data_IF_593375547639
#
_entry.id   IF_593375547639
#
_cell.length_a   1.000
_cell.length_b   1.000
_cell.length_c   1.000
_cell.angle_alpha   90.00
_cell.angle_beta   90.00
_cell.angle_gamma   90.00
#
_symmetry.space_group_name_H-M   'P 1'
#
loop_
_entity.id
_entity.type
_entity.pdbx_description
1 polymer ?
#
# COMPACT_ATOMS: atom_id res chain seq x y z
N UNK A 1 24.29 4.29 -16.39
CA UNK A 1 24.67 3.40 -15.65
C UNK A 1 23.86 2.02 -15.17
N UNK A 2 23.28 0.84 -15.43
CA UNK A 2 21.81 0.13 -14.77
C UNK A 2 22.40 -0.59 -13.40
N UNK A 3 22.50 0.04 -11.96
CA UNK A 3 22.88 -0.54 -11.01
C UNK A 3 21.86 -1.88 -10.41
N UNK A 4 22.37 -3.02 -10.20
CA UNK A 4 21.85 -3.67 -10.16
C UNK A 4 21.05 -3.80 -8.61
N UNK A 5 19.24 -4.22 -8.64
CA UNK A 5 18.47 -4.38 -7.47
C UNK A 5 19.04 -6.00 -7.10
N UNK A 6 19.82 -5.66 -5.62
CA UNK A 6 20.39 -6.82 -4.67
C UNK A 6 18.80 -7.09 -4.37
N UNK A 7 18.86 -8.25 -4.26
CA UNK A 7 17.36 -9.44 -3.32
C UNK A 7 17.23 -8.94 -2.07
N UNK A 8 16.02 -7.88 -1.79
CA UNK A 8 15.77 -7.44 -0.60
C UNK A 8 15.08 -8.59 0.44
N UNK A 9 15.41 -9.17 1.59
CA UNK A 9 14.76 -9.85 2.53
C UNK A 9 13.45 -9.58 3.04
N UNK A 10 12.69 -9.49 2.04
CA UNK A 10 11.43 -9.22 3.03
C UNK A 10 11.16 -10.91 3.17
N UNK A 11 10.81 -11.04 4.30
CA UNK A 11 9.78 -12.40 4.81
C UNK A 11 8.45 -12.64 5.28
N UNK A 12 7.58 -13.70 5.25
CA UNK A 12 6.49 -13.41 6.17
C UNK A 12 6.88 -15.24 6.67
N UNK A 13 6.23 -15.52 7.47
CA UNK A 13 5.82 -16.94 8.39
C UNK A 13 4.62 -16.62 8.75
N UNK A 14 3.80 -17.64 8.43
CA UNK A 14 2.22 -18.01 8.81
C UNK A 14 2.04 -18.95 9.59
N UNK A 15 1.53 -19.29 10.85
CA UNK A 15 1.49 -20.12 11.61
C UNK A 15 0.17 -20.47 11.92
N UNK A 16 -0.37 -21.57 11.68
CA UNK A 16 -2.06 -22.17 11.61
C UNK A 16 -2.13 -23.43 12.25
N UNK A 17 -3.75 -23.36 13.15
CA UNK A 17 -4.10 -24.48 13.57
C UNK A 17 -4.90 -25.04 12.34
N UNK A 18 -4.54 -25.96 11.81
CA UNK A 18 -5.27 -27.07 10.15
C UNK A 18 -6.43 -27.54 11.73
N UNK A 19 -7.92 -27.16 11.47
CA UNK A 19 -8.76 -28.44 11.28
C UNK A 19 -9.32 -29.49 10.47
N UNK A 20 -8.64 -30.46 10.43
CA UNK A 20 -9.08 -32.02 10.17
C UNK A 20 -8.13 -32.37 8.98
N UNK A 21 -8.49 -33.30 8.07
CA UNK A 21 -7.45 -34.17 6.86
C UNK A 21 -8.42 -33.24 5.46
N UNK A 22 -7.57 -32.01 5.13
CA UNK A 22 -7.75 -31.76 3.77
C UNK A 22 -6.95 -32.42 2.84
N UNK A 23 -7.55 -33.29 1.73
CA UNK A 23 -6.74 -33.96 0.66
C UNK A 23 -6.23 -32.83 -0.23
N UNK A 24 -6.52 -31.82 -0.39
CA UNK A 24 -6.29 -30.73 -1.28
C UNK A 24 -5.31 -29.51 -0.98
N UNK A 25 -5.30 -29.01 0.02
CA UNK A 25 -4.02 -28.21 0.18
C UNK A 25 -2.81 -28.90 0.35
N UNK A 26 -2.08 -29.78 0.84
CA UNK A 26 -0.96 -30.42 0.43
C UNK A 26 -0.52 -30.09 -0.98
N UNK A 27 -1.23 -30.80 -2.16
CA UNK A 27 -1.25 -31.10 -3.09
C UNK A 27 -0.80 -29.74 -4.14
N UNK A 28 -1.08 -28.73 -3.68
CA UNK A 28 -0.74 -27.21 -4.42
C UNK A 28 0.70 -26.81 -4.01
N UNK A 29 0.81 -26.93 -2.60
CA UNK A 29 2.71 -26.71 -2.11
C UNK A 29 2.95 -27.52 -2.43
N UNK A 30 2.91 -29.04 -2.61
CA UNK A 30 4.03 -30.06 -2.56
C UNK A 30 5.12 -29.93 -4.16
N UNK A 31 3.53 -30.36 -4.93
CA UNK A 31 4.29 -30.18 -6.59
C UNK A 31 4.68 -29.29 -6.85
N UNK A 32 5.20 -28.00 -6.21
CA UNK A 32 6.18 -27.27 -7.05
C UNK A 32 7.52 -27.29 -5.83
N UNK A 33 7.26 -28.53 -4.79
CA UNK A 33 8.44 -28.22 -4.05
C UNK A 33 9.04 -30.03 -4.75
N UNK A 34 8.89 -30.40 -5.45
CA UNK A 34 9.47 -31.91 -6.32
C UNK A 34 10.81 -32.04 -6.58
N UNK A 35 11.34 -30.77 -6.77
CA UNK A 35 12.85 -30.56 -7.39
C UNK A 35 13.90 -30.64 -6.49
N UNK A 36 14.30 -31.13 -5.50
CA UNK A 36 15.34 -31.84 -4.36
C UNK A 36 14.86 -32.96 -3.79
N UNK A 37 15.72 -34.05 -4.39
CA UNK A 37 15.92 -35.53 -4.35
C UNK A 37 16.15 -35.70 -3.14
N UNK A 38 15.15 -36.84 -3.04
CA UNK A 38 15.40 -38.11 -1.92
C UNK A 38 16.29 -37.70 -0.49
N UNK A 39 16.04 -38.30 0.79
CA UNK A 39 15.41 -39.23 1.43
C UNK A 39 14.93 -39.16 2.94
N UNK A 40 13.41 -39.68 2.97
CA UNK A 40 13.00 -39.57 4.44
C UNK A 40 12.33 -41.27 4.39
N UNK A 41 13.18 -41.92 5.56
CA UNK A 41 12.27 -43.47 5.92
C UNK A 41 11.41 -43.48 6.67
N UNK A 42 10.34 -44.33 6.02
CA UNK A 42 8.68 -44.20 6.47
C UNK A 42 9.02 -45.34 8.19
N UNK A 43 8.66 -44.51 9.28
CA UNK A 43 8.40 -45.35 10.26
C UNK A 43 8.35 -44.48 11.35
N UNK A 44 6.85 -43.81 11.89
CA UNK A 44 6.31 -43.90 12.79
C UNK A 44 4.92 -43.38 13.05
N UNK A 45 3.37 -43.50 13.31
CA UNK A 45 2.74 -42.59 13.47
C UNK A 45 2.77 -42.59 15.01
N UNK A 46 2.53 -41.41 14.86
CA UNK A 46 2.24 -40.56 16.15
C UNK A 46 1.05 -39.55 15.18
N UNK A 47 -0.20 -39.94 16.44
CA UNK A 47 -1.43 -39.42 16.40
C UNK A 47 -1.31 -38.20 17.52
N UNK A 48 -1.28 -37.23 16.98
CA UNK A 48 -1.63 -35.94 17.78
C UNK A 48 -2.27 -34.72 16.89
N UNK A 49 -2.70 -33.30 17.29
CA UNK A 49 -3.09 -32.51 16.90
C UNK A 49 -2.15 -31.76 15.82
N UNK A 50 -1.85 -32.10 14.65
CA UNK A 50 -1.07 -31.84 14.00
C UNK A 50 -0.75 -29.86 14.01
N UNK A 51 0.03 -29.28 14.24
CA UNK A 51 -0.21 -27.97 14.19
C UNK A 51 0.62 -27.68 12.88
N UNK A 52 0.17 -26.97 11.53
CA UNK A 52 1.23 -26.33 10.58
C UNK A 52 1.92 -25.76 10.52
N UNK A 53 3.17 -25.36 10.47
CA UNK A 53 3.79 -24.15 10.21
C UNK A 53 3.83 -24.03 8.32
N UNK A 54 3.16 -23.08 8.04
CA UNK A 54 3.82 -22.36 6.71
C UNK A 54 4.43 -21.20 6.83
N UNK A 55 5.77 -21.71 6.55
CA UNK A 55 7.03 -20.71 6.17
C UNK A 55 6.84 -20.12 4.83
N UNK A 56 6.66 -19.06 4.61
CA UNK A 56 6.65 -18.51 2.96
C UNK A 56 8.30 -17.59 3.08
N UNK A 57 9.33 -18.29 2.73
CA UNK A 57 10.26 -17.61 2.70
C UNK A 57 11.07 -17.41 1.45
N UNK A 58 11.19 -16.04 0.85
CA UNK A 58 11.87 -15.86 -0.24
C UNK A 58 10.69 -15.69 -1.95
N UNK A 59 11.47 -15.91 -2.55
CA UNK A 59 10.85 -15.42 -3.97
C UNK A 59 10.37 -16.90 -4.97
N UNK A 60 9.61 -17.16 -4.55
CA UNK A 60 9.05 -18.39 -5.48
C UNK A 60 8.63 -18.20 -7.04
N UNK A 61 9.99 -18.30 -7.80
CA UNK A 61 9.92 -18.99 -9.14
C UNK A 61 8.57 -20.18 -9.66
N UNK A 62 7.67 -19.55 -9.96
CA UNK A 62 6.70 -20.35 -10.81
C UNK A 62 7.18 -20.12 -12.28
N UNK A 63 7.97 -21.02 -13.18
CA UNK A 63 7.88 -21.47 -14.40
C UNK A 63 6.16 -21.90 -14.85
N UNK A 64 5.82 -20.95 -15.58
CA UNK A 64 4.58 -21.26 -16.44
C UNK A 64 4.59 -21.74 -17.79
N UNK A 65 4.76 -23.07 -17.76
CA UNK A 65 4.19 -23.47 -19.05
C UNK A 65 2.82 -23.28 -19.70
N UNK A 66 2.78 -22.49 -20.27
CA UNK A 66 1.22 -22.59 -21.18
C UNK A 66 0.92 -23.64 -21.83
N UNK A 67 -0.05 -24.40 -21.11
CA UNK A 67 -1.26 -24.55 -21.73
C UNK A 67 -2.69 -24.06 -22.13
N UNK A 68 -2.65 -23.88 -23.24
CA UNK A 68 -4.03 -23.59 -23.83
C UNK A 68 -5.13 -24.22 -23.83
N UNK A 69 -5.93 -24.15 -23.32
CA UNK A 69 -7.51 -24.59 -23.69
C UNK A 69 -8.15 -23.03 -22.86
N UNK A 70 -8.99 -22.31 -23.13
CA UNK A 70 -10.60 -22.93 -23.84
C UNK A 70 -11.38 -22.17 -22.73
N UNK A 71 -12.18 -20.85 -23.59
CA UNK A 71 -13.33 -20.54 -23.64
C UNK A 71 -14.46 -21.12 -22.69
N UNK A 72 -15.22 -20.82 -21.90
CA UNK A 72 -16.29 -20.65 -21.68
C UNK A 72 -16.93 -19.94 -20.62
N UNK A 73 -17.60 -18.50 -21.38
CA UNK A 73 -18.69 -18.20 -20.50
C UNK A 73 -20.06 -18.55 -20.73
N UNK A 74 -21.50 -18.82 -19.84
CA UNK A 74 -23.02 -19.04 -19.69
C UNK A 74 -23.43 -17.84 -21.10
N UNK A 75 -23.88 -18.29 -22.17
CA UNK A 75 -24.89 -17.05 -22.91
C UNK A 75 -25.97 -16.68 -22.05
N UNK A 76 -26.32 -15.49 -22.30
CA UNK A 76 -27.67 -14.99 -21.85
C UNK A 76 -28.45 -14.26 -23.12
N UNK A 77 -29.61 -14.94 -23.09
CA UNK A 77 -30.51 -15.52 -24.27
C UNK A 77 -30.51 -13.80 -24.58
N UNK A 78 -31.08 -13.73 -26.02
CA UNK A 78 -31.08 -12.47 -27.14
C UNK A 78 -32.89 -12.27 -27.46
N UNK A 79 -33.17 -11.60 -26.98
CA UNK A 79 -34.82 -11.38 -27.61
C UNK A 79 -35.53 -10.03 -26.88
N UNK A 80 -35.48 -9.07 -26.77
CA UNK A 80 -36.63 -8.53 -27.40
C UNK A 80 -36.28 -7.13 -28.15
N UNK A 81 -37.19 -6.74 -29.32
CA UNK A 81 -36.64 -5.48 -29.75
C UNK A 81 -37.87 -4.34 -29.71
N UNK A 82 -37.13 -2.97 -29.74
CA UNK A 82 -37.44 -1.73 -30.14
C UNK A 82 -38.41 -1.18 -28.53
N UNK A 83 -37.88 0.01 -28.35
CA UNK A 83 -38.53 1.08 -28.39
C UNK A 83 -37.16 2.97 -28.48
N UNK A 84 -37.72 3.25 -29.81
CA UNK A 84 -36.87 4.00 -29.82
C UNK A 84 -37.48 5.77 -29.70
N UNK A 85 -37.20 6.21 -28.54
CA UNK A 85 -36.99 7.81 -28.30
C UNK A 85 -36.48 8.94 -27.58
N UNK A 86 -35.49 9.14 -28.39
CA UNK A 86 -34.84 10.67 -28.00
C UNK A 86 -35.05 10.71 -26.85
N UNK A 87 -33.59 10.66 -26.09
CA UNK A 87 -32.80 11.02 -24.93
C UNK A 87 -31.76 11.97 -25.95
N UNK A 88 -32.09 13.46 -25.18
CA UNK A 88 -30.94 14.41 -25.46
C UNK A 88 -29.54 13.98 -25.52
N UNK A 89 -28.88 14.06 -26.15
CA UNK A 89 -27.42 14.14 -25.55
C UNK A 89 -27.18 15.45 -24.67
N UNK A 90 -27.54 14.85 -23.59
CA UNK A 90 -26.71 15.84 -22.57
C UNK A 90 -25.62 15.18 -22.23
N UNK A 91 -24.92 15.74 -22.82
CA UNK A 91 -22.95 15.31 -22.42
C UNK A 91 -23.10 15.66 -21.00
N UNK A 92 -22.99 14.18 -20.33
CA UNK A 92 -22.67 14.04 -18.58
C UNK A 92 -21.40 14.78 -18.82
N UNK A 93 -21.55 15.90 -17.91
CA UNK A 93 -20.30 16.97 -18.11
C UNK A 93 -19.21 15.58 -17.19
N UNK A 94 -17.78 15.60 -17.82
CA UNK A 94 -16.76 14.64 -17.41
C UNK A 94 -16.58 15.00 -15.73
N UNK A 95 -16.24 13.88 -15.18
CA UNK A 95 -15.96 14.00 -13.68
C UNK A 95 -14.61 14.75 -13.44
N UNK A 96 -14.79 16.14 -12.82
CA UNK A 96 -13.53 16.35 -13.21
C UNK A 96 -12.57 16.64 -11.67
N UNK A 97 -11.31 15.55 -11.74
CA UNK A 97 -10.09 16.08 -10.77
C UNK A 97 -9.41 17.07 -10.73
N UNK A 98 -9.33 17.89 -9.81
CA UNK A 98 -8.33 18.84 -9.36
C UNK A 98 -7.01 17.85 -8.66
N UNK A 99 -6.02 18.54 -8.95
CA UNK A 99 -4.37 17.69 -8.56
C UNK A 99 -4.33 18.45 -7.30
N UNK A 100 -4.32 18.38 -6.05
CA UNK A 100 -2.95 19.34 -4.76
C UNK A 100 -1.84 18.89 -4.93
N UNK A 101 -0.74 18.96 -5.15
CA UNK A 101 0.79 18.56 -5.16
C UNK A 101 1.11 17.49 -6.34
N UNK A 102 1.20 17.98 -7.53
CA UNK A 102 1.41 16.54 -8.42
C UNK A 102 2.48 16.67 -8.62
N UNK A 103 3.64 15.52 -7.54
CA UNK A 103 4.30 14.71 -7.50
C UNK A 103 4.69 13.67 -8.12
N UNK A 104 6.04 12.95 -8.18
CA UNK A 104 6.30 12.21 -8.63
C UNK A 104 5.34 10.57 -8.67
N UNK A 105 4.54 10.55 -7.35
CA UNK A 105 3.63 9.46 -7.57
C UNK A 105 2.82 10.24 -8.74
N UNK A 106 2.15 11.13 -8.20
CA UNK A 106 0.38 11.50 -9.02
C UNK A 106 1.05 11.69 -10.34
N UNK A 107 2.22 12.22 -11.32
CA UNK A 107 2.83 11.96 -12.38
C UNK A 107 2.63 10.08 -13.18
N UNK A 108 3.26 9.39 -12.35
CA UNK A 108 4.07 7.67 -12.42
C UNK A 108 2.49 7.29 -11.85
N UNK A 109 1.50 7.40 -11.37
CA UNK A 109 0.44 6.54 -10.85
C UNK A 109 -0.89 7.12 -11.10
N UNK A 110 -1.61 8.33 -11.00
CA UNK A 110 -2.26 8.87 -10.62
C UNK A 110 -3.30 9.32 -11.97
N UNK A 111 -2.16 10.12 -12.31
CA UNK A 111 -2.43 10.97 -13.61
C UNK A 111 -2.94 9.80 -14.37
N UNK A 112 -1.73 8.85 -15.02
CA UNK A 112 -2.36 8.00 -15.91
C UNK A 112 -3.45 6.99 -15.14
N UNK A 113 -3.84 6.51 -14.21
CA UNK A 113 -4.83 5.76 -13.90
C UNK A 113 -6.80 6.45 -13.92
N UNK A 114 -5.92 7.83 -13.29
CA UNK A 114 -7.45 8.59 -14.18
C UNK A 114 -8.06 9.06 -15.47
N UNK A 115 -6.84 8.85 -16.50
CA UNK A 115 -7.00 8.83 -17.95
C UNK A 115 -7.58 7.50 -18.09
N UNK A 116 -7.94 6.43 -17.42
CA UNK A 116 -8.07 5.13 -18.17
C UNK A 116 -9.45 4.92 -17.44
N UNK A 117 -9.99 6.00 -16.83
CA UNK A 117 -11.50 5.91 -16.30
C UNK A 117 -12.46 6.68 -17.33
N UNK A 118 -13.47 5.88 -17.82
CA UNK A 118 -14.45 6.88 -18.78
C UNK A 118 -15.25 7.90 -17.71
N UNK A 119 -15.12 8.95 -18.19
CA UNK A 119 -15.75 9.95 -18.27
C UNK A 119 -15.13 10.79 -16.98
N UNK A 120 -13.80 10.35 -16.45
CA UNK A 120 -13.12 11.61 -15.56
C UNK A 120 -12.11 12.16 -16.37
N UNK A 121 -11.90 13.12 -16.04
CA UNK A 121 -11.33 13.97 -16.41
C UNK A 121 -9.79 15.18 -15.60
N UNK A 122 -8.49 14.76 -15.58
CA UNK A 122 -7.41 15.55 -14.46
C UNK A 122 -7.86 17.03 -15.13
N UNK A 123 -8.53 18.05 -14.72
CA UNK A 123 -8.90 19.35 -15.38
C UNK A 123 -8.29 20.21 -14.66
N UNK A 124 -7.46 20.05 -13.39
CA UNK A 124 -6.62 21.34 -12.74
C UNK A 124 -5.38 20.82 -12.12
N UNK A 125 -4.67 21.90 -11.74
CA UNK A 125 -3.21 21.43 -10.81
C UNK A 125 -3.08 22.78 -10.46
N UNK A 126 -2.68 22.35 -8.89
CA UNK A 126 -1.69 23.73 -8.11
C UNK A 126 -0.61 22.92 -7.65
N UNK A 127 0.43 23.57 -7.39
CA UNK A 127 2.20 22.99 -6.64
C UNK A 127 2.39 24.36 -5.96
N UNK A 128 3.38 23.52 -5.32
CA UNK A 128 4.37 24.75 -4.52
C UNK A 128 4.47 26.08 -5.09
N UNK A 129 5.02 26.13 -6.79
CA UNK A 129 5.06 27.18 -7.58
C UNK A 129 4.46 26.69 -8.89
N UNK A 130 4.08 28.21 -8.85
CA UNK A 130 3.42 28.26 -10.32
C UNK A 130 3.84 26.96 -11.75
N UNK A 131 5.35 27.97 -11.99
CA UNK A 131 6.47 27.02 -12.75
C UNK A 131 5.57 25.80 -12.57
N UNK A 132 6.16 24.42 -11.19
CA UNK A 132 5.80 23.53 -11.17
C UNK A 132 4.68 22.74 -12.16
N UNK A 133 3.63 23.34 -11.18
CA UNK A 133 2.00 22.85 -11.88
C UNK A 133 2.03 23.61 -13.46
N UNK A 134 2.56 23.95 -13.97
CA UNK A 134 2.64 24.43 -15.84
C UNK A 134 3.56 23.40 -16.33
N UNK A 135 4.57 23.19 -16.02
CA UNK A 135 5.19 22.19 -16.28
C UNK A 135 4.48 20.29 -15.95
N UNK A 136 3.75 20.16 -15.53
CA UNK A 136 2.61 19.28 -15.13
C UNK A 136 1.67 19.12 -16.19
N UNK A 137 0.82 20.46 -15.93
CA UNK A 137 -0.39 20.65 -16.98
C UNK A 137 0.19 20.64 -18.26
N UNK A 138 1.22 21.08 -18.99
CA UNK A 138 1.65 20.69 -20.39
C UNK A 138 2.18 19.58 -20.72
N UNK A 139 2.75 18.63 -19.63
CA UNK A 139 2.64 17.03 -19.66
C UNK A 139 2.00 16.42 -20.09
N UNK A 140 0.62 16.23 -19.17
CA UNK A 140 -0.43 15.94 -19.47
C UNK A 140 -1.94 16.45 -20.07
N UNK A 141 -1.48 17.46 -20.53
CA UNK A 141 -3.14 18.16 -21.01
C UNK A 141 -3.67 18.93 -19.77
N UNK A 142 -2.94 19.30 -18.88
CA UNK A 142 -4.21 19.92 -18.05
C UNK A 142 -4.52 21.02 -18.45
N UNK A 143 -6.16 21.51 -18.28
CA UNK A 143 -6.22 22.74 -19.13
C UNK A 143 -5.67 23.94 -18.12
N UNK A 144 -5.95 23.35 -16.83
CA UNK A 144 -6.15 24.80 -15.82
C UNK A 144 -4.74 24.63 -15.15
N UNK A 145 -4.22 25.58 -14.61
CA UNK A 145 -2.97 25.87 -13.44
C UNK A 145 -3.41 27.03 -12.53
N UNK A 146 -3.94 26.70 -11.08
CA UNK A 146 -3.99 27.65 -10.10
C UNK A 146 -2.93 27.94 -9.29
N UNK A 147 -2.68 29.16 -9.10
CA UNK A 147 -1.88 29.55 -8.00
C UNK A 147 -2.29 29.40 -6.50
N UNK A 148 -3.31 29.14 -6.38
CA UNK A 148 -3.56 28.26 -4.74
C UNK A 148 -4.12 27.59 -4.96
N UNK A 149 -4.24 26.49 -3.48
CA UNK A 149 -5.11 25.17 -3.32
C UNK A 149 -6.62 25.58 -3.22
N UNK A 150 -7.30 26.91 -2.49
CA UNK A 150 -8.39 28.12 -2.46
C UNK A 150 -8.64 27.68 -4.02
N UNK A 151 -7.80 28.67 -4.45
CA UNK A 151 -8.33 28.88 -5.79
C UNK A 151 -9.15 26.93 -6.92
N UNK A 152 -8.06 26.59 -6.33
CA UNK A 152 -8.27 24.62 -7.14
C UNK A 152 -9.93 24.64 -6.71
N UNK A 153 -9.97 24.80 -5.16
CA UNK A 153 -10.89 24.35 -4.69
C UNK A 153 -12.38 24.99 -5.08
N UNK A 154 -12.45 26.39 -5.59
CA UNK A 154 -13.19 27.11 -6.18
C UNK A 154 -13.67 26.66 -7.15
N UNK A 155 -12.63 25.92 -8.44
CA UNK A 155 -13.23 25.95 -9.61
C UNK A 155 -14.71 24.92 -9.85
N UNK A 156 -15.66 25.34 -10.09
CA UNK A 156 -16.75 24.68 -10.57
C UNK A 156 -16.61 23.15 -11.41
N UNK A 157 -15.36 23.10 -12.18
CA UNK A 157 -15.63 21.73 -13.26
C UNK A 157 -13.89 21.11 -12.12
N UNK A 158 -13.85 21.30 -10.86
CA UNK A 158 -13.34 19.61 -9.55
C UNK A 158 -14.28 19.87 -8.74
N UNK A 159 -14.94 18.28 -9.25
CA UNK A 159 -15.61 17.54 -8.61
C UNK A 159 -14.78 16.87 -7.44
N UNK A 160 -13.51 16.47 -7.28
CA UNK A 160 -12.58 15.58 -6.72
C UNK A 160 -11.07 16.49 -6.80
N UNK A 161 -10.72 16.43 -5.44
CA UNK A 161 -9.20 16.26 -5.47
C UNK A 161 -8.27 14.80 -5.19
N UNK A 162 -7.34 15.18 -6.07
CA UNK A 162 -5.93 14.09 -5.47
C UNK A 162 -4.89 15.13 -4.63
N UNK A 163 -4.46 14.86 -3.31
CA UNK A 163 -3.98 15.29 -3.07
C UNK A 163 -2.75 14.64 -2.32
N UNK A 164 -1.46 14.75 -3.47
CA UNK A 164 -0.12 14.13 -3.82
C UNK A 164 0.99 14.96 -2.75
N UNK A 165 0.49 15.17 -1.84
CA UNK A 165 1.28 16.55 -0.71
C UNK A 165 1.98 15.46 0.02
N UNK A 166 2.97 16.26 1.11
CA UNK A 166 3.74 15.37 2.72
C UNK A 166 2.44 15.58 3.43
N UNK A 167 2.99 14.36 4.40
CA UNK A 167 1.59 14.06 5.35
C UNK A 167 1.19 15.27 6.55
N UNK A 168 1.76 16.34 6.10
CA UNK A 168 1.85 17.16 7.16
C UNK A 168 1.27 18.37 6.89
N UNK A 169 0.79 17.81 5.63
CA UNK A 169 -0.36 19.24 4.61
C UNK A 169 -1.71 18.28 4.72
N UNK A 170 -1.78 16.95 4.43
CA UNK A 170 -3.14 16.43 4.26
C UNK A 170 -4.28 16.76 5.46
N UNK A 171 -4.02 16.91 6.43
CA UNK A 171 -5.03 17.25 7.35
C UNK A 171 -5.61 18.67 6.74
N UNK A 172 -4.94 19.55 6.39
CA UNK A 172 -5.26 20.95 6.37
C UNK A 172 -6.47 20.97 4.73
N UNK A 173 -5.55 20.33 3.67
CA UNK A 173 -6.12 20.08 2.17
C UNK A 173 -6.96 19.09 1.91
N UNK A 174 -7.43 18.32 2.89
CA UNK A 174 -8.35 17.20 3.12
C UNK A 174 -9.69 17.81 3.85
N UNK A 175 -9.77 18.64 4.53
CA UNK A 175 -9.98 19.92 5.61
C UNK A 175 -10.56 20.91 4.54
N UNK A 176 -10.16 21.42 3.97
CA UNK A 176 -10.41 22.79 3.36
C UNK A 176 -11.31 21.98 1.92
N UNK A 177 -10.93 20.66 0.97
CA UNK A 177 -11.24 20.01 -0.31
C UNK A 177 -12.65 19.64 0.37
N UNK A 178 -12.93 19.00 1.59
CA UNK A 178 -14.20 18.23 1.88
C UNK A 178 -15.17 19.41 2.62
N UNK A 179 -14.99 20.60 3.23
CA UNK A 179 -15.57 21.73 3.36
C UNK A 179 -15.77 22.94 2.08
N UNK A 180 -15.05 22.58 1.53
CA UNK A 180 -15.49 23.06 -0.02
C UNK A 180 -16.36 22.06 -0.80
N UNK A 181 -16.82 20.82 -0.65
CA UNK A 181 -17.88 20.46 -0.92
C UNK A 181 -17.22 19.09 -1.89
N UNK A 182 -16.06 18.92 -1.96
CA UNK A 182 -15.41 18.10 -3.25
C UNK A 182 -15.22 17.01 -2.60
N UNK A 183 -15.30 15.55 -3.47
CA UNK A 183 -14.73 14.28 -3.49
C UNK A 183 -13.10 14.44 -2.60
N UNK A 184 -12.43 13.95 -1.70
CA UNK A 184 -10.96 13.75 -1.41
C UNK A 184 -10.26 11.98 -1.76
N UNK A 185 -9.23 12.09 -2.34
CA UNK A 185 -8.17 10.82 -2.62
C UNK A 185 -7.08 11.53 -1.75
N UNK A 186 -6.54 10.97 -1.13
CA UNK A 186 -5.30 11.48 -0.03
C UNK A 186 -4.24 10.51 -0.28
N UNK A 187 -2.96 10.55 -0.36
CA UNK A 187 -1.87 9.64 -0.30
C UNK A 187 -1.98 9.50 0.95
N UNK A 188 -0.92 8.24 0.96
CA UNK A 188 -0.13 7.44 1.87
C UNK A 188 0.76 8.22 1.97
N UNK A 189 1.84 8.59 3.24
CA UNK A 189 1.14 8.13 4.65
C UNK A 189 -0.24 9.29 5.11
N UNK A 190 -1.01 8.64 5.69
CA UNK A 190 -2.29 9.43 5.65
C UNK A 190 -2.05 10.94 6.91
N UNK A 191 -1.06 10.87 7.90
CA UNK A 191 -0.72 12.22 8.22
C UNK A 191 0.75 12.38 9.37
N UNK A 192 0.58 13.01 9.68
CA UNK A 192 2.17 13.11 10.53
C UNK A 192 1.82 12.29 11.86
N UNK A 193 0.92 12.04 12.65
CA UNK A 193 0.26 11.15 14.31
C UNK A 193 -1.09 11.25 13.80
N UNK A 194 -0.92 10.13 14.65
CA UNK A 194 -2.42 9.83 15.13
C UNK A 194 -3.78 10.53 15.60
N UNK A 195 -2.86 11.82 16.50
CA UNK A 195 -4.37 13.07 16.52
C UNK A 195 -4.62 13.31 15.31
N UNK A 196 -3.59 13.41 14.19
CA UNK A 196 -4.11 14.32 13.17
C UNK A 196 -4.94 13.60 12.35
N UNK A 197 -4.39 12.07 12.11
CA UNK A 197 -5.01 11.15 11.48
C UNK A 197 -7.01 11.24 12.13
N UNK A 198 -7.11 11.48 13.26
CA UNK A 198 -8.00 11.19 14.19
C UNK A 198 -9.32 12.61 13.52
N UNK A 199 -8.51 13.48 13.38
CA UNK A 199 -9.24 14.55 12.83
C UNK A 199 -9.35 14.92 11.28
N UNK A 200 -8.46 14.28 10.98
CA UNK A 200 -8.75 13.89 9.34
C UNK A 200 -10.24 12.92 9.16
N UNK A 201 -10.43 11.73 10.23
CA UNK A 201 -11.47 11.15 10.21
C UNK A 201 -13.03 12.05 10.99
N UNK A 202 -12.63 12.63 11.80
CA UNK A 202 -13.85 13.70 12.09
C UNK A 202 -14.19 14.93 11.34
N UNK A 203 -13.45 15.24 10.65
CA UNK A 203 -14.09 15.95 8.99
C UNK A 203 -14.35 15.25 8.51
N UNK A 204 -13.96 14.13 8.06
CA UNK A 204 -14.47 12.52 6.97
C UNK A 204 -16.03 12.90 7.15
N UNK A 205 -16.32 12.55 8.78
CA UNK A 205 -17.83 12.05 9.24
C UNK A 205 -18.41 13.18 9.12
N UNK A 206 -18.33 14.40 9.10
CA UNK A 206 -19.14 16.07 9.05
C UNK A 206 -19.68 15.91 7.72
N UNK A 207 -18.57 15.41 6.71
CA UNK A 207 -19.61 15.02 5.29
C UNK A 207 -19.32 13.65 4.80
N UNK A 208 -20.58 13.36 5.40
CA UNK A 208 -20.99 11.99 5.04
C UNK A 208 -21.40 11.36 3.68
N UNK A 209 -21.96 12.94 2.59
CA UNK A 209 -22.28 12.67 1.20
C UNK A 209 -21.06 12.99 0.12
N UNK A 210 -19.87 12.65 0.67
CA UNK A 210 -18.65 13.24 0.35
C UNK A 210 -17.73 11.85 0.32
N UNK A 211 -17.14 11.11 -0.70
CA UNK A 211 -16.10 10.33 -0.81
C UNK A 211 -14.52 11.32 -0.15
N UNK A 212 -14.26 10.45 1.38
CA UNK A 212 -12.99 11.02 1.56
C UNK A 212 -12.20 9.47 1.91
N UNK A 213 -11.56 9.17 0.90
CA UNK A 213 -10.52 7.95 0.52
C UNK A 213 -8.49 8.30 0.93
N UNK A 214 -8.53 6.86 1.12
CA UNK A 214 -6.87 7.17 1.89
C UNK A 214 -5.92 6.10 0.29
N UNK A 215 -4.97 6.58 -0.26
CA UNK A 215 -4.47 6.13 -1.51
C UNK A 215 -4.13 4.30 -0.76
N UNK A 216 -4.29 3.48 -1.15
CA UNK A 216 -4.34 2.27 -0.25
C UNK A 216 -2.61 1.64 -0.49
N UNK A 217 -1.67 1.24 0.29
CA UNK A 217 -0.95 0.43 0.08
C UNK A 217 -0.67 0.06 -1.21
N UNK A 218 0.57 0.93 -2.12
CA UNK A 218 0.76 0.52 -3.13
C UNK A 218 1.37 -0.96 -3.84
N UNK A 219 1.53 -1.77 -2.84
CA UNK A 219 2.51 -2.79 -3.24
C UNK A 219 2.10 -3.69 -2.20
N UNK A 220 1.60 -5.33 -2.64
CA UNK A 220 1.56 -5.79 -1.28
C UNK A 220 2.22 -7.44 -1.46
N UNK A 221 2.41 -8.13 -0.80
CA UNK A 221 3.17 -9.56 -1.32
C UNK A 221 3.11 -10.05 -2.29
N UNK A 222 4.08 -10.59 -2.95
CA UNK A 222 3.68 -11.13 -4.23
C UNK A 222 2.91 -12.08 -4.58
N UNK A 223 2.50 -13.10 -2.88
CA UNK A 223 1.39 -14.16 -2.82
C UNK A 223 0.05 -13.01 -2.07
N UNK A 224 0.05 -11.56 -1.85
CA UNK A 224 -1.00 -11.60 -0.78
C UNK A 224 -2.22 -11.77 -0.90
N UNK A 225 -2.76 -11.84 -2.27
CA UNK A 225 -4.24 -12.25 -2.98
C UNK A 225 -4.50 -13.70 -2.28
N UNK A 226 -3.55 -14.32 -2.94
CA UNK A 226 -3.52 -15.61 -2.78
C UNK A 226 -3.98 -15.99 -1.01
N UNK A 227 -2.49 -15.28 -0.35
CA UNK A 227 -2.50 -15.63 0.99
C UNK A 227 -3.90 -15.33 2.01
N UNK A 228 -4.63 -13.77 1.56
CA UNK A 228 -5.53 -13.09 1.79
C UNK A 228 -6.89 -14.09 1.48
N UNK A 229 -7.21 -14.43 0.45
CA UNK A 229 -7.99 -16.01 0.15
C UNK A 229 -7.69 -16.89 1.11
N UNK A 230 -6.60 -17.46 1.58
CA UNK A 230 -6.49 -18.64 2.16
C UNK A 230 -6.88 -18.52 3.75
N UNK A 231 -6.82 -17.36 4.05
CA UNK A 231 -6.87 -16.48 5.09
C UNK A 231 -8.40 -16.32 5.57
N UNK A 232 -9.10 -16.29 4.20
CA UNK A 232 -10.51 -15.82 4.24
C UNK A 232 -11.54 -16.97 3.99
N UNK A 233 -11.15 -18.47 3.32
CA UNK A 233 -11.66 -19.58 2.94
C UNK A 233 -11.43 -20.31 4.03
N UNK A 234 -10.84 -19.73 5.60
CA UNK A 234 -10.26 -20.98 6.36
C UNK A 234 -9.40 -22.12 5.62
N UNK A 235 -8.91 -22.03 4.66
CA UNK A 235 -8.14 -23.26 4.35
C UNK A 235 -6.45 -23.04 5.43
N UNK A 236 -6.25 -22.05 5.85
CA UNK A 236 -5.25 -22.29 7.40
C UNK A 236 -5.73 -22.29 8.32
N UNK A 237 -6.74 -22.60 8.61
CA UNK A 237 -7.50 -22.47 9.49
C UNK A 237 -7.18 -21.92 10.68
N UNK A 238 -7.31 -21.85 12.06
CA UNK A 238 -6.80 -20.49 13.08
C UNK A 238 -5.54 -20.30 13.19
N UNK A 239 -5.63 -19.06 12.88
CA UNK A 239 -4.01 -18.21 12.17
C UNK A 239 -3.49 -17.86 13.77
N UNK A 240 -2.56 -18.69 14.07
CA UNK A 240 -1.67 -18.32 15.39
C UNK A 240 -0.89 -17.27 15.84
N UNK A 241 0.19 -17.40 14.68
CA UNK A 241 1.26 -16.51 14.75
C UNK A 241 1.51 -15.83 13.27
N UNK A 242 2.40 -14.85 12.92
CA UNK A 242 2.48 -14.17 11.77
C UNK A 242 3.08 -13.56 12.31
N UNK A 243 5.13 -13.82 11.34
CA UNK A 243 5.76 -13.38 11.40
C UNK A 243 6.52 -12.33 10.24
N UNK A 244 6.99 -10.98 10.80
CA UNK A 244 6.69 -9.84 9.28
C UNK A 244 8.70 -9.63 9.33
N UNK A 245 9.64 -9.77 8.59
CA UNK A 245 10.57 -9.42 8.34
C UNK A 245 10.91 -8.16 7.54
N UNK A 246 11.40 -7.40 7.48
CA UNK A 246 11.37 -6.14 6.44
C UNK A 246 12.61 -4.90 7.18
N UNK A 247 13.97 -6.59 5.92
CA UNK A 247 15.10 -5.63 6.23
C UNK A 247 15.83 -5.39 5.27
N UNK A 248 16.65 -4.21 4.90
CA UNK A 248 17.65 -4.00 4.05
C UNK A 248 18.91 -2.86 4.61
N UNK A 249 19.22 -2.42 4.14
CA UNK A 249 20.55 -1.42 4.48
C UNK A 249 20.92 0.04 4.00
N UNK A 250 19.51 0.00 3.80
CA UNK A 250 19.50 1.70 2.85
C UNK A 250 19.26 2.65 4.21
N UNK A 251 19.21 2.45 5.19
CA UNK A 251 20.21 3.36 6.32
C UNK A 251 21.40 3.64 7.28
N UNK A 252 22.03 2.41 6.49
CA UNK A 252 23.37 2.31 6.97
C UNK A 252 24.41 3.48 6.61
N UNK A 253 24.32 4.22 5.32
CA UNK A 253 25.20 4.95 5.04
C UNK A 253 24.12 6.32 5.74
N UNK A 254 25.66 6.66 6.21
CA UNK A 254 24.99 8.44 6.85
C UNK A 254 25.26 9.45 6.25
N UNK A 255 26.22 9.14 4.99
CA UNK A 255 26.76 10.47 4.30
C UNK A 255 25.83 10.62 3.27
N UNK A 256 24.62 10.02 2.80
CA UNK A 256 23.96 9.59 1.90
C UNK A 256 22.75 11.04 2.05
N UNK A 257 22.52 11.35 0.96
CA UNK A 257 21.66 12.45 1.47
C UNK A 257 20.06 12.27 2.38
N UNK A 258 20.48 13.53 3.03
CA UNK A 258 18.73 13.69 3.73
C UNK A 258 17.51 13.71 2.60
N UNK A 259 16.99 12.44 2.93
CA UNK A 259 15.39 11.86 2.55
C UNK A 259 14.01 12.49 2.91
N UNK A 260 13.22 12.92 2.55
CA UNK A 260 12.47 13.38 3.66
C UNK A 260 11.28 12.54 4.39
N UNK A 261 11.66 11.09 4.40
CA UNK A 261 11.18 10.20 5.38
C UNK A 261 12.03 10.09 6.24
N UNK A 262 13.16 10.89 6.03
CA UNK A 262 14.01 11.00 7.73
C UNK A 262 13.47 12.33 8.46
N UNK A 263 12.53 13.44 7.16
CA UNK A 263 12.24 14.82 7.73
C UNK A 263 10.94 14.50 9.24
N UNK A 264 11.01 14.63 10.07
CA UNK A 264 9.92 14.39 10.76
C UNK A 264 8.82 15.77 10.70
N UNK A 265 9.00 16.97 10.20
CA UNK A 265 8.68 18.11 9.48
C UNK A 265 7.88 17.57 8.31
N UNK A 266 8.40 16.98 7.76
CA UNK A 266 7.56 16.66 6.25
C UNK A 266 6.56 15.11 6.47
N UNK A 267 7.31 14.10 6.81
CA UNK A 267 6.95 12.67 7.63
C UNK A 267 6.33 12.43 8.32
N UNK A 268 6.35 13.17 9.70
CA UNK A 268 6.18 12.91 10.78
C UNK A 268 6.79 11.71 11.58
N UNK A 269 5.88 10.89 12.02
CA UNK A 269 6.29 9.88 12.91
C UNK A 269 6.29 8.78 12.55
N UNK A 270 6.19 8.27 10.27
CA UNK A 270 6.10 7.45 9.79
C UNK A 270 7.51 6.63 9.60
N UNK A 271 7.74 5.79 9.88
CA UNK A 271 8.68 4.87 10.35
C UNK A 271 8.73 3.99 9.22
N UNK A 272 9.81 3.93 7.96
CA UNK A 272 9.63 3.40 7.52
C UNK A 272 8.68 2.71 6.08
N UNK A 273 8.45 1.00 5.88
CA UNK A 273 7.23 0.84 5.22
C UNK A 273 6.15 -0.07 6.39
N UNK A 274 6.79 0.10 7.14
CA UNK A 274 5.59 -0.47 8.66
C UNK A 274 4.20 -0.09 8.05
N UNK A 275 3.94 0.85 7.95
CA UNK A 275 2.20 0.67 7.66
C UNK A 275 1.38 0.60 6.73
N UNK A 276 2.94 -0.10 5.35
CA UNK A 276 2.08 -0.35 4.36
C UNK A 276 2.20 -2.11 4.97
N UNK A 277 2.95 -2.57 4.90
CA UNK A 277 2.88 -4.16 5.52
C UNK A 277 1.64 -4.34 7.00
N UNK A 278 1.70 -3.05 7.35
CA UNK A 278 0.63 -3.41 8.83
C UNK A 278 -0.74 -3.36 8.05
N UNK A 279 -0.86 -2.63 7.20
CA UNK A 279 -2.62 -2.36 6.45
C UNK A 279 -2.68 -3.92 5.78
N UNK A 280 -1.85 -4.23 4.69
CA UNK A 280 -1.73 -5.82 4.45
C UNK A 280 -1.84 -6.67 5.74
N UNK A 281 -1.41 -6.87 6.84
CA UNK A 281 -1.42 -7.52 7.71
C UNK A 281 -3.05 -7.89 8.43
N UNK A 282 -2.93 -6.36 8.53
CA UNK A 282 -4.83 -6.26 9.17
C UNK A 282 -5.49 -6.60 7.99
N UNK A 283 -5.41 -6.55 6.37
CA UNK A 283 -6.87 -6.91 5.74
C UNK A 283 -6.76 -8.21 5.56
N UNK A 284 -5.82 -9.20 6.07
CA UNK A 284 -5.64 -10.64 6.78
C UNK A 284 -6.45 -11.18 7.85
N UNK A 285 -6.35 -10.46 9.11
CA UNK A 285 -6.31 -11.16 10.34
C UNK A 285 -7.31 -9.64 11.20
N UNK A 286 -7.80 -9.03 10.32
CA UNK A 286 -8.57 -8.07 11.07
C UNK A 286 -7.82 -6.83 12.40
N UNK A 287 -8.58 -6.29 13.00
CA UNK A 287 -7.27 -5.18 13.52
C UNK A 287 -6.35 -5.53 14.77
N UNK A 288 -5.36 -4.76 14.91
CA UNK A 288 -4.86 -4.64 15.72
C UNK A 288 -5.31 -4.32 16.99
N UNK A 289 -5.01 -5.46 18.19
CA UNK A 289 -5.68 -4.87 19.53
C UNK A 289 -4.59 -3.98 20.70
N UNK A 290 -3.31 -4.60 20.26
CA UNK A 290 -2.79 -4.51 21.07
C UNK A 290 -1.09 -4.58 20.78
N UNK A 291 -0.07 -3.69 21.23
CA UNK A 291 1.18 -3.72 20.63
C UNK A 291 2.25 -3.29 21.93
N UNK A 292 3.17 -3.97 22.22
CA UNK A 292 4.46 -3.52 22.54
C UNK A 292 5.61 -3.38 21.65
N UNK A 293 6.47 -2.53 21.55
CA UNK A 293 7.63 -1.95 20.63
C UNK A 293 8.43 -1.35 21.06
N UNK A 294 9.49 -1.51 20.50
CA UNK A 294 10.88 -1.55 20.87
C UNK A 294 11.59 -0.43 19.44
N UNK A 295 11.66 0.53 19.61
CA UNK A 295 12.34 1.32 18.40
C UNK A 295 13.90 1.96 18.67
N UNK A 296 14.45 1.91 17.47
CA UNK A 296 15.72 2.55 17.97
C UNK A 296 16.03 3.65 16.64
N UNK A 297 16.93 4.79 16.65
CA UNK A 297 17.64 5.34 15.58
C UNK A 297 18.92 5.35 15.77
N UNK A 298 19.92 4.52 14.83
CA UNK A 298 21.22 4.43 14.43
C UNK A 298 21.85 5.03 14.02
N UNK A 299 21.12 6.03 13.03
CA UNK A 299 21.67 6.92 12.38
C UNK A 299 21.57 8.28 12.74
N UNK A 300 21.64 9.16 14.00
CA UNK A 300 21.09 10.03 14.18
C UNK A 300 20.85 11.36 13.60
N UNK A 301 21.80 11.67 12.67
CA UNK A 301 21.70 12.69 11.72
C UNK A 301 22.13 12.21 9.80
N UNK A 302 21.76 12.77 9.25
CA UNK A 302 22.70 13.31 7.71
C UNK A 302 22.53 14.44 7.40
N UNK A 303 23.31 14.96 6.32
CA UNK A 303 23.47 16.27 5.81
C UNK A 303 22.38 16.30 4.40
N UNK A 304 21.29 17.55 4.97
CA UNK A 304 20.77 17.96 3.97
C UNK A 304 21.27 19.04 2.88
N UNK A 305 21.07 18.19 1.17
CA UNK A 305 22.01 18.58 0.40
C UNK A 305 21.13 19.76 -0.23
N UNK A 306 20.17 20.40 0.35
CA UNK A 306 19.91 21.88 0.62
C UNK A 306 20.65 22.89 0.80
N UNK A 307 20.93 23.03 2.51
CA UNK A 307 21.47 23.88 3.26
C UNK A 307 23.33 23.07 3.55
N UNK A 308 23.38 21.96 3.26
CA UNK A 308 24.54 21.49 3.58
C UNK A 308 24.85 21.04 5.27
N UNK A 309 24.05 21.56 5.82
CA UNK A 309 23.97 21.14 7.78
C UNK A 309 23.34 19.85 7.88
N UNK A 310 23.48 19.65 9.10
CA UNK A 310 23.40 18.18 9.22
C UNK A 310 21.71 18.57 10.14
N UNK A 311 20.78 17.77 9.95
CA UNK A 311 19.70 17.34 10.19
C UNK A 311 19.42 16.62 11.31
N UNK A 312 19.11 16.23 12.24
CA UNK A 312 18.84 15.46 13.08
C UNK A 312 17.57 14.73 13.22
N UNK A 313 17.90 13.20 13.12
CA UNK A 313 16.59 12.35 13.27
C UNK A 313 16.54 11.84 14.00
N UNK A 314 15.13 12.16 14.24
CA UNK A 314 14.06 11.28 15.39
C UNK A 314 13.26 10.35 15.06
N UNK A 315 13.42 9.84 14.05
CA UNK A 315 12.45 8.82 13.18
C UNK A 315 13.50 7.30 13.27
N UNK A 316 12.71 6.59 13.78
CA UNK A 316 13.42 5.07 14.28
C UNK A 316 13.51 4.59 13.06
N UNK A 317 15.12 4.01 12.70
CA UNK A 317 15.62 3.14 11.87
C UNK A 317 15.76 1.64 11.97
N UNK A 318 15.17 1.09 12.82
CA UNK A 318 14.86 -0.24 13.39
C UNK A 318 14.10 -0.62 14.57
N UNK A 319 13.05 -1.22 14.12
CA UNK A 319 11.67 -1.82 15.56
C UNK A 319 11.89 -2.94 14.74
N UNK A 320 11.49 -3.40 16.75
CA UNK A 320 10.86 -4.27 16.71
C UNK A 320 9.61 -4.38 17.77
N UNK A 321 8.43 -4.93 17.28
CA UNK A 321 6.58 -4.97 17.62
C UNK A 321 6.68 -6.48 17.39
N UNK A 322 5.67 -6.78 18.78
CA UNK A 322 5.14 -7.77 19.23
C UNK A 322 3.34 -7.10 19.42
N UNK A 323 2.59 -7.88 18.52
CA UNK A 323 1.30 -7.35 18.40
C UNK A 323 -0.04 -8.66 18.58
N UNK A 324 -0.59 -8.63 19.55
CA UNK A 324 -2.00 -8.85 19.67
C UNK A 324 -2.99 -8.82 18.62
N UNK A 325 -3.25 -9.67 17.59
CA UNK A 325 -4.94 -9.16 16.71
C UNK A 325 -5.90 -9.56 17.36
N UNK A 326 -6.96 -8.87 17.46
CA UNK A 326 -8.40 -8.88 17.75
C UNK A 326 -8.64 -10.31 17.87
N UNK A 327 -8.58 -10.75 16.51
CA UNK A 327 -8.95 -12.33 16.17
C UNK A 327 -7.82 -13.13 16.97
N UNK A 328 -7.15 -12.62 17.98
CA UNK A 328 -6.32 -13.68 18.62
C UNK A 328 -4.77 -14.49 18.15
N UNK A 329 -4.66 -13.98 16.92
CA UNK A 329 -3.46 -14.56 16.54
C UNK A 329 -2.69 -13.53 17.27
N UNK A 330 -0.83 -13.80 16.90
CA UNK A 330 0.02 -13.13 17.48
C UNK A 330 0.74 -12.44 16.20
N UNK A 331 1.27 -11.79 16.23
CA UNK A 331 2.28 -10.43 15.14
C UNK A 331 3.82 -10.21 15.37
N UNK A 332 4.85 -10.66 14.82
CA UNK A 332 5.65 -9.87 15.78
C UNK A 332 6.72 -9.38 14.09
N UNK A 333 7.36 -7.95 13.99
CA UNK A 333 7.04 -7.60 13.36
C UNK A 333 8.64 -7.39 13.68
N UNK A 334 10.10 -7.36 12.73
CA UNK A 334 11.39 -6.89 12.59
C UNK A 334 11.09 -6.21 11.36
N UNK A 335 11.48 -4.54 11.45
CA UNK A 335 11.53 -3.85 10.28
C UNK A 335 13.15 -3.00 10.80
N UNK A 336 14.00 -2.89 9.92
CA UNK A 336 14.95 -2.11 9.76
C UNK A 336 15.82 -1.52 8.80
N UNK A 337 15.95 -0.58 8.67
CA UNK A 337 17.08 0.28 7.48
C UNK A 337 18.27 0.03 7.84
N UNK A 338 18.76 -0.91 8.84
CA UNK A 338 20.24 -0.84 9.15
C UNK A 338 20.67 -1.82 9.72
N UNK A 339 20.15 -3.28 8.70
CA UNK A 339 20.58 -4.21 8.34
C UNK A 339 21.04 -4.51 7.04
N UNK A 340 22.72 -4.71 7.41
CA UNK A 340 23.28 -4.94 6.13
C UNK A 340 23.48 -6.58 5.88
N UNK A 341 23.69 -7.31 4.71
CA UNK A 341 23.98 -8.74 4.35
C UNK A 341 23.48 -9.77 5.48
N UNK A 342 22.04 -9.41 6.32
CA UNK A 342 20.97 -10.29 6.27
C UNK A 342 21.09 -11.44 5.39
N UNK A 343 20.96 -12.84 6.34
CA UNK A 343 21.30 -14.24 5.17
C UNK A 343 20.28 -14.10 4.26
N UNK A 344 20.28 -14.04 3.18
CA UNK A 344 19.39 -14.72 1.97
C UNK A 344 19.18 -16.42 2.76
N UNK A 345 17.74 -16.22 2.50
CA UNK A 345 17.42 -17.71 3.32
C UNK A 345 18.01 -18.93 2.49
N UNK A 346 18.41 -19.93 2.70
CA UNK A 346 19.00 -20.72 2.06
C UNK A 346 18.76 -21.44 0.50
#
# INVERSE_FOLDING_TARGET
MLGGLARRPTGLTIVGRALGRFPGVARCLDRHAQGCSRSVNPGSQFVGSRHRVYSLVGDVRMVLKQHRTGSDYPDLDSSDLHDQSRDTEESAMAFGIGLIGAGGNQKLRHIPGFREIDDVEVVNVVNRSRESGERVAAEWDIPNVSDSVEELLADPAVDAVSIGTWPYMHLDYTRAALEAGKHVLCEARMATNATEAEAMLAVSQQHPDLVSQLVPAPFDFRLGKTIKRLCEDGSLGSILEVHLTLLNGSGLDDSGPLHWRHRSDYSGHNMMQLGIFNETIQRWLGDTARVTAHARTFVPSRVDAETGERYNIVIPDSLGIFADMANGARCTYRVSAVTEGAPQPP
#
